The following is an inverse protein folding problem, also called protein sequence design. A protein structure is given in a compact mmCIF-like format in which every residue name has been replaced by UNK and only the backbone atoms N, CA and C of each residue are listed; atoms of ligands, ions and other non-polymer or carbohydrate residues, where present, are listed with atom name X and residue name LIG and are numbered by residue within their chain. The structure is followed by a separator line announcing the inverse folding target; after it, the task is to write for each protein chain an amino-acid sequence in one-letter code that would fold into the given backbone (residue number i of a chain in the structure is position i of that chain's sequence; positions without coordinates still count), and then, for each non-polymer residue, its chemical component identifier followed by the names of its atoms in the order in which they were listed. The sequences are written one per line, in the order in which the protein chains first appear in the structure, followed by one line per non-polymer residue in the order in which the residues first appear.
data_IF_672709602945
#
_entry.id   IF_672709602945
#
_cell.length_a   1.000
_cell.length_b   1.000
_cell.length_c   1.000
_cell.angle_alpha   90.00
_cell.angle_beta   90.00
_cell.angle_gamma   90.00
#
_symmetry.space_group_name_H-M   'P 1'
#
loop_
_entity.id
_entity.type
_entity.pdbx_description
1 polymer ?
#
# COMPACT_ATOMS: atom_id res chain seq x y z
N UNK A 1 -30.18 -18.48 8.97
CA UNK A 1 -30.25 -17.55 9.67
C UNK A 1 -28.74 -16.86 9.91
N UNK A 2 -27.94 -18.02 10.39
CA UNK A 2 -26.26 -17.27 10.41
C UNK A 2 -25.61 -17.27 8.90
N UNK A 3 -26.01 -18.64 8.26
CA UNK A 3 -25.41 -18.77 6.75
C UNK A 3 -25.56 -17.79 5.84
N UNK A 4 -27.23 -17.60 6.16
CA UNK A 4 -27.79 -16.58 5.27
C UNK A 4 -26.76 -14.81 5.41
N UNK A 5 -26.85 -14.73 6.45
CA UNK A 5 -25.84 -13.33 6.76
C UNK A 5 -24.34 -13.70 6.56
N UNK A 6 -23.82 -14.95 6.76
CA UNK A 6 -22.21 -14.60 6.28
C UNK A 6 -22.47 -14.70 4.59
N UNK A 7 -23.54 -15.36 3.77
CA UNK A 7 -23.25 -15.42 2.22
C UNK A 7 -23.53 -13.98 2.11
N UNK A 8 -24.23 -12.87 2.55
CA UNK A 8 -24.62 -11.70 2.18
C UNK A 8 -23.09 -10.87 2.32
N UNK A 9 -22.49 -11.13 3.45
CA UNK A 9 -21.11 -10.47 4.02
C UNK A 9 -20.20 -10.66 2.76
N UNK A 10 -20.14 -12.16 2.58
CA UNK A 10 -19.24 -12.73 0.99
C UNK A 10 -19.59 -12.03 -0.24
N UNK A 11 -20.96 -11.75 -0.63
CA UNK A 11 -21.25 -11.45 -1.43
C UNK A 11 -21.09 -9.94 -2.06
N UNK A 12 -21.34 -9.11 -0.50
CA UNK A 12 -20.65 -7.53 -0.70
C UNK A 12 -19.36 -7.41 -0.88
N UNK A 13 -19.00 -8.14 -0.31
CA UNK A 13 -16.91 -8.02 -0.22
C UNK A 13 -16.69 -8.81 -1.17
N UNK A 14 -17.41 -9.87 -1.94
CA UNK A 14 -16.62 -9.52 -3.56
C UNK A 14 -17.44 -8.76 -4.71
N UNK A 15 -18.33 -8.06 -4.43
CA UNK A 15 -19.09 -6.96 -4.93
C UNK A 15 -17.55 -5.72 -4.73
N UNK A 16 -17.36 -5.56 -3.89
CA UNK A 16 -16.88 -4.27 -3.19
C UNK A 16 -14.95 -4.78 -3.84
N UNK A 17 -14.69 -5.92 -3.67
CA UNK A 17 -13.60 -6.44 -4.43
C UNK A 17 -13.54 -6.00 -5.90
N UNK A 18 -14.39 -6.33 -6.80
CA UNK A 18 -14.68 -5.88 -8.13
C UNK A 18 -14.92 -4.75 -8.56
N UNK A 19 -15.46 -3.83 -7.70
CA UNK A 19 -15.29 -2.20 -7.85
C UNK A 19 -13.63 -1.62 -7.60
N UNK A 20 -13.31 -2.37 -6.82
CA UNK A 20 -11.67 -2.08 -6.72
C UNK A 20 -10.82 -2.60 -7.47
N UNK A 21 -11.26 -3.43 -8.53
CA UNK A 21 -10.40 -4.16 -9.80
C UNK A 21 -10.89 -3.61 -10.88
N UNK A 22 -12.13 -2.89 -10.98
CA UNK A 22 -12.60 -2.38 -12.11
C UNK A 22 -11.96 -0.21 -12.08
N UNK A 23 -11.92 -0.24 -10.91
CA UNK A 23 -11.08 1.47 -11.06
C UNK A 23 -9.91 1.41 -10.85
N UNK A 24 -9.02 0.49 -10.49
CA UNK A 24 -7.95 0.01 -10.03
C UNK A 24 -7.27 -0.90 -11.14
N UNK A 25 -7.70 -0.91 -13.07
CA UNK A 25 -6.73 -2.10 -13.30
C UNK A 25 -5.48 -2.63 -13.59
N UNK A 26 -5.26 -1.95 -13.28
CA UNK A 26 -3.69 -1.72 -13.10
C UNK A 26 -2.76 -1.95 -11.98
N UNK A 27 -3.39 -2.28 -11.20
CA UNK A 27 -3.12 -2.35 -10.11
C UNK A 27 -2.95 -4.12 -9.61
N UNK A 28 -1.83 -4.66 -10.03
CA UNK A 28 -1.09 -5.71 -9.83
C UNK A 28 0.07 -5.96 -8.50
N UNK A 29 -0.47 -7.13 -7.60
CA UNK A 29 0.38 -7.67 -6.51
C UNK A 29 1.92 -7.78 -6.96
N UNK A 30 1.93 -8.59 -8.39
CA UNK A 30 3.29 -8.61 -8.45
C UNK A 30 4.29 -7.37 -9.03
N UNK A 31 3.77 -5.96 -9.34
CA UNK A 31 4.01 -4.72 -9.29
C UNK A 31 5.12 -4.00 -8.37
N UNK A 32 6.16 -3.55 -8.62
CA UNK A 32 7.03 -3.03 -7.69
C UNK A 32 6.35 -2.02 -6.75
N UNK A 33 5.20 -1.23 -7.25
CA UNK A 33 5.04 -0.09 -6.87
C UNK A 33 3.83 -0.87 -5.36
N UNK A 34 3.04 -1.88 -5.80
CA UNK A 34 2.57 -2.57 -4.49
C UNK A 34 3.11 -3.32 -3.90
N UNK A 35 3.99 -4.04 -4.14
CA UNK A 35 5.11 -4.36 -3.14
C UNK A 35 5.65 -3.20 -2.29
N UNK A 36 6.02 -1.98 -2.50
CA UNK A 36 6.47 -0.65 -2.27
C UNK A 36 5.28 -0.58 -1.27
N UNK A 37 4.26 -0.29 -1.34
CA UNK A 37 2.97 0.10 -0.70
C UNK A 37 2.71 -0.71 0.46
N UNK A 38 3.01 -2.25 0.24
CA UNK A 38 3.16 -3.50 1.87
C UNK A 38 4.58 -3.00 2.30
N UNK A 39 5.63 -2.98 2.01
CA UNK A 39 6.43 -2.97 2.73
C UNK A 39 8.00 -2.28 1.77
N UNK A 40 8.25 -0.77 1.77
CA UNK A 40 9.16 -0.16 1.23
C UNK A 40 10.41 -0.55 1.28
N UNK A 41 10.98 -1.49 2.34
CA UNK A 41 12.51 -2.14 2.40
C UNK A 41 12.40 -3.24 2.20
N UNK A 42 11.77 -4.08 1.04
CA UNK A 42 12.36 -4.98 1.08
C UNK A 42 12.25 -4.89 -0.76
N UNK A 43 12.26 -3.72 -1.26
CA UNK A 43 12.00 -3.31 -2.80
C UNK A 43 13.01 -2.63 -3.08
N UNK A 44 13.70 -2.75 -4.49
CA UNK A 44 14.98 -2.10 -4.51
C UNK A 44 14.36 -0.99 -5.82
N UNK A 45 15.16 0.04 -5.75
CA UNK A 45 14.74 1.12 -6.44
C UNK A 45 15.05 1.03 -7.59
N UNK A 46 15.76 0.21 -8.37
CA UNK A 46 16.02 -0.19 -9.99
C UNK A 46 14.46 -0.78 -10.22
N UNK A 47 13.49 -1.47 -9.07
CA UNK A 47 12.79 -1.83 -9.73
C UNK A 47 11.37 -1.00 -9.78
N UNK A 48 11.62 0.07 -9.03
CA UNK A 48 10.60 1.37 -9.36
C UNK A 48 10.65 2.04 -10.47
N UNK A 49 9.26 2.77 -11.27
CA UNK A 49 9.65 3.71 -12.18
C UNK A 49 10.47 4.71 -11.49
N UNK A 50 11.24 5.27 -12.91
CA UNK A 50 12.39 6.77 -12.19
C UNK A 50 12.23 7.72 -11.88
N UNK A 51 11.03 7.90 -11.88
CA UNK A 51 9.68 9.90 -11.77
C UNK A 51 9.32 9.07 -10.21
N UNK A 52 9.78 7.83 -9.26
CA UNK A 52 9.43 7.56 -7.68
C UNK A 52 10.93 7.64 -7.02
N UNK A 53 11.63 7.14 -8.17
CA UNK A 53 13.42 6.44 -7.61
C UNK A 53 13.48 7.72 -6.85
N UNK A 54 13.62 8.67 -6.81
CA UNK A 54 14.41 9.82 -5.48
C UNK A 54 13.95 9.54 -4.34
N UNK A 55 12.16 9.98 -4.82
CA UNK A 55 11.25 10.32 -3.46
C UNK A 55 11.64 9.38 -2.24
N UNK A 56 11.52 7.81 -3.21
CA UNK A 56 12.11 6.57 -2.56
C UNK A 56 13.13 6.16 -1.72
N UNK A 57 14.14 7.32 -2.60
CA UNK A 57 15.75 6.66 -2.08
C UNK A 57 15.93 7.91 -0.83
N UNK A 58 14.91 8.92 -0.73
CA UNK A 58 15.42 10.24 0.53
C UNK A 58 14.58 9.64 1.85
N UNK A 59 13.66 8.80 1.40
CA UNK A 59 12.55 8.13 2.13
C UNK A 59 13.11 6.52 2.64
N UNK A 60 14.08 6.08 2.07
CA UNK A 60 14.88 5.32 2.96
C UNK A 60 16.39 5.93 3.66
N UNK A 61 16.69 6.71 2.97
CA UNK A 61 17.71 7.69 3.69
C UNK A 61 17.41 7.83 5.67
N UNK A 62 15.97 8.36 5.46
CA UNK A 62 15.46 8.46 6.61
C UNK A 62 15.76 7.50 7.67
N UNK A 63 16.78 7.50 8.40
CA UNK A 63 16.56 6.51 9.47
C UNK A 63 15.73 6.59 10.53
N UNK A 64 14.62 7.27 10.73
CA UNK A 64 13.43 7.10 11.72
C UNK A 64 12.34 5.97 10.80
N UNK A 65 12.17 6.24 9.26
CA UNK A 65 11.25 5.16 8.99
C UNK A 65 11.27 4.35 9.21
N UNK A 66 12.18 3.73 9.27
CA UNK A 66 12.47 2.10 9.46
C UNK A 66 12.05 1.80 11.17
N UNK A 67 12.13 2.01 11.93
CA UNK A 67 11.65 2.06 13.09
C UNK A 67 9.92 2.42 12.97
N UNK A 68 9.86 3.65 12.37
CA UNK A 68 8.23 4.32 12.68
C UNK A 68 7.49 2.58 11.62
N UNK A 69 7.75 2.13 10.78
CA UNK A 69 7.13 1.17 10.10
C UNK A 69 6.64 -0.12 10.91
N UNK A 70 7.81 -0.42 11.74
CA UNK A 70 7.92 -1.48 12.67
C UNK A 70 6.84 -0.71 14.15
N UNK A 71 6.74 -0.28 14.05
CA UNK A 71 5.93 0.78 15.64
C UNK A 71 4.74 0.68 15.02
N UNK A 72 4.54 1.92 13.82
CA UNK A 72 2.75 1.67 13.24
C UNK A 72 2.13 0.63 12.18
N UNK A 73 0.57 0.86 12.43
CA UNK A 73 0.55 -0.07 11.31
C UNK A 73 0.71 0.21 9.77
N UNK A 74 0.39 -0.12 8.61
CA UNK A 74 0.44 0.10 7.52
C UNK A 74 0.03 1.81 7.04
N UNK A 75 -1.29 1.46 7.35
CA UNK A 75 -1.93 2.25 7.03
C UNK A 75 -1.66 3.82 7.34
N UNK A 76 -0.97 3.77 8.77
CA UNK A 76 -0.94 4.72 9.94
C UNK A 76 0.20 5.02 9.50
N UNK A 77 1.51 3.96 9.20
CA UNK A 77 2.34 4.90 8.80
C UNK A 77 2.62 5.38 7.10
N UNK A 78 1.26 5.51 6.42
CA UNK A 78 1.32 6.05 4.72
C UNK A 78 1.05 7.07 5.67
N UNK A 79 0.03 7.31 6.20
CA UNK A 79 -1.31 8.45 6.66
C UNK A 79 -0.08 9.62 6.89
N UNK A 80 0.73 9.37 8.31
CA UNK A 80 1.71 9.98 8.68
C UNK A 80 2.81 10.57 8.01
N UNK A 81 3.08 9.69 7.01
CA UNK A 81 4.64 10.29 6.13
C UNK A 81 3.91 11.13 5.26
N UNK A 82 2.98 10.87 4.67
CA UNK A 82 2.61 11.91 3.24
C UNK A 82 1.68 12.88 4.21
N UNK A 83 1.08 13.17 5.19
CA UNK A 83 0.56 14.42 5.57
C UNK A 83 1.54 15.23 6.17
N UNK A 84 2.83 15.08 6.74
CA UNK A 84 3.85 15.00 8.07
C UNK A 84 4.16 16.18 6.42
N UNK A 85 5.04 15.87 5.84
CA UNK A 85 5.63 17.17 4.37
C UNK A 85 4.21 16.82 3.14
N UNK A 86 3.70 17.84 3.45
CA UNK A 86 2.95 18.61 2.08
C UNK A 86 3.89 19.16 1.17
N UNK A 87 4.38 18.72 -0.01
CA UNK A 87 4.92 20.02 -0.60
C UNK A 87 5.40 21.25 -0.42
#
# INVERSE_FOLDING_TARGET
MDNDLKFEIETHLQALENEFHRYYRDVNSESPIWRMTRNPFVVEVSDLPEDVQEEFLEMKADSTMMDDFHLLTLEKFWVIRFLVNPN
#
